data_IF_612780740378
#
_entry.id   IF_612780740378
#
_cell.length_a   1.000
_cell.length_b   1.000
_cell.length_c   1.000
_cell.angle_alpha   90.00
_cell.angle_beta   90.00
_cell.angle_gamma   90.00
#
_symmetry.space_group_name_H-M   'P 1'
#
loop_
_entity.id
_entity.type
_entity.pdbx_description
1 polymer ?
#
# COMPACT_ATOMS: atom_id res chain seq x y z
N UNK A 1 -25.38 55.30 8.97
CA UNK A 1 -26.83 54.85 8.02
C UNK A 1 -26.71 54.28 6.70
N UNK A 2 -26.71 53.24 5.69
CA UNK A 2 -27.34 51.93 6.63
C UNK A 2 -26.80 50.74 5.65
N UNK A 3 -26.17 49.76 6.35
CA UNK A 3 -25.44 48.41 5.77
C UNK A 3 -25.82 47.52 5.04
N UNK A 4 -25.69 46.39 4.00
CA UNK A 4 -25.89 45.71 3.37
C UNK A 4 -25.06 44.71 3.00
N UNK A 5 -24.76 43.60 3.56
CA UNK A 5 -24.69 42.38 3.38
C UNK A 5 -23.51 41.58 2.83
N UNK A 6 -22.86 40.80 4.17
CA UNK A 6 -23.20 39.37 4.10
C UNK A 6 -22.81 38.41 2.32
N UNK A 7 -21.23 38.31 3.04
CA UNK A 7 -20.35 36.92 1.95
C UNK A 7 -19.89 36.26 3.29
N UNK A 8 -20.24 35.91 3.81
CA UNK A 8 -19.78 34.33 4.70
C UNK A 8 -18.88 33.80 3.64
N UNK A 9 -18.26 34.07 4.09
CA UNK A 9 -16.77 32.51 3.02
C UNK A 9 -15.63 32.77 3.91
N UNK A 10 -15.49 32.54 5.60
CA UNK A 10 -14.00 32.54 6.07
C UNK A 10 -13.84 31.05 5.80
N UNK A 11 -13.11 30.76 4.90
CA UNK A 11 -11.91 29.81 4.75
C UNK A 11 -11.19 28.88 6.33
N UNK A 12 -12.12 27.63 6.94
CA UNK A 12 -10.90 27.15 7.36
C UNK A 12 -11.45 25.50 7.28
N UNK A 13 -10.81 25.07 5.73
CA UNK A 13 -11.24 23.12 4.99
C UNK A 13 -10.18 22.54 6.75
N UNK A 14 -10.66 22.26 7.63
CA UNK A 14 -9.74 21.08 8.46
C UNK A 14 -10.20 19.98 7.27
N UNK A 15 -8.93 19.84 6.98
CA UNK A 15 -8.49 18.64 6.17
C UNK A 15 -7.65 18.03 6.72
N UNK A 16 -8.45 17.66 7.81
CA UNK A 16 -7.84 16.20 8.88
C UNK A 16 -7.77 15.40 7.93
N UNK A 17 -6.36 15.11 8.03
CA UNK A 17 -5.37 13.75 7.62
C UNK A 17 -6.51 12.74 8.37
N UNK A 18 -7.02 11.94 7.15
CA UNK A 18 -7.50 11.20 7.71
C UNK A 18 -6.38 10.08 7.43
N UNK A 19 -6.20 9.30 8.65
CA UNK A 19 -5.34 8.25 8.56
C UNK A 19 -6.20 7.22 8.08
N UNK A 20 -5.83 6.91 7.12
CA UNK A 20 -6.40 5.46 6.12
C UNK A 20 -5.97 4.42 7.06
N UNK A 21 -6.89 3.46 8.27
CA UNK A 21 -6.73 2.24 8.98
C UNK A 21 -6.02 1.54 7.32
N UNK A 22 -5.07 0.94 7.87
CA UNK A 22 -4.04 -0.58 7.02
C UNK A 22 -5.43 -1.48 6.87
N UNK A 23 -5.51 -2.56 5.84
CA UNK A 23 -6.67 -3.21 5.22
C UNK A 23 -6.61 -4.23 6.65
N UNK A 24 -7.89 -5.22 7.53
CA UNK A 24 -7.73 -6.06 8.03
C UNK A 24 -6.98 -7.06 7.30
N UNK A 25 -6.37 -7.80 7.71
CA UNK A 25 -5.26 -9.14 7.51
C UNK A 25 -6.40 -10.19 6.32
N UNK A 26 -7.66 -10.31 6.89
CA UNK A 26 -8.87 -10.91 6.11
C UNK A 26 -8.80 -10.35 5.05
N UNK A 27 -9.47 -9.16 4.80
CA UNK A 27 -9.61 -8.56 3.25
C UNK A 27 -8.26 -8.89 2.70
N UNK A 28 -7.10 -8.11 2.76
CA UNK A 28 -5.65 -8.68 2.37
C UNK A 28 -5.74 -10.07 1.73
N UNK A 29 -5.92 -11.08 2.61
CA UNK A 29 -6.02 -12.37 2.45
C UNK A 29 -6.77 -13.31 1.70
N UNK A 30 -8.09 -12.39 1.45
CA UNK A 30 -8.72 -12.74 0.47
C UNK A 30 -8.36 -12.18 -1.08
N UNK A 31 -7.94 -10.94 -1.01
CA UNK A 31 -6.50 -10.46 -2.51
C UNK A 31 -6.14 -11.50 -2.91
N UNK A 32 -4.99 -11.64 -1.86
CA UNK A 32 -3.78 -12.62 -2.26
C UNK A 32 -4.49 -13.89 -2.86
N UNK A 33 -5.59 -14.25 -2.15
CA UNK A 33 -5.72 -15.13 -2.65
C UNK A 33 -6.52 -15.69 -3.77
N UNK A 34 -7.36 -14.57 -3.82
CA UNK A 34 -8.33 -14.51 -5.24
C UNK A 34 -7.07 -14.44 -6.70
N UNK A 35 -6.28 -13.84 -6.27
CA UNK A 35 -5.56 -13.05 -7.51
C UNK A 35 -4.38 -14.52 -7.75
N UNK A 36 -4.28 -15.37 -6.69
CA UNK A 36 -3.31 -16.79 -6.96
C UNK A 36 -1.92 -16.47 -6.42
N UNK A 37 -1.70 -14.34 -5.68
CA UNK A 37 -0.83 -14.51 -4.94
C UNK A 37 0.14 -15.43 -4.27
N UNK A 38 -0.67 -16.22 -3.76
CA UNK A 38 0.15 -16.90 -2.53
C UNK A 38 0.57 -18.59 -2.88
N UNK A 39 0.17 -18.50 -4.18
CA UNK A 39 0.65 -19.96 -4.92
C UNK A 39 2.79 -19.51 -5.00
N UNK A 40 2.93 -18.41 -5.17
CA UNK A 40 4.01 -18.18 -5.11
C UNK A 40 4.88 -17.68 -3.98
N UNK A 41 4.31 -16.89 -3.27
CA UNK A 41 4.45 -15.95 -2.32
C UNK A 41 3.78 -16.38 -1.02
N UNK A 42 4.33 -16.92 0.08
CA UNK A 42 4.01 -16.97 1.45
C UNK A 42 3.94 -16.29 2.50
N UNK A 43 3.47 -15.85 3.31
CA UNK A 43 3.23 -14.81 4.41
C UNK A 43 4.94 -14.82 4.87
N UNK A 44 5.03 -16.00 5.56
CA UNK A 44 6.53 -16.20 6.48
C UNK A 44 7.66 -17.21 5.82
N UNK A 45 7.57 -17.80 4.69
CA UNK A 45 7.68 -18.71 4.18
C UNK A 45 8.59 -18.09 2.61
N UNK A 46 9.26 -17.95 1.86
CA UNK A 46 9.47 -18.15 0.78
C UNK A 46 9.41 -19.30 -0.14
N UNK A 47 8.58 -19.21 -0.76
CA UNK A 47 7.75 -20.27 -1.88
C UNK A 47 8.71 -20.41 -3.62
N UNK A 48 8.06 -19.65 -4.45
CA UNK A 48 8.95 -19.35 -5.65
C UNK A 48 9.25 -18.19 -5.15
N UNK A 49 8.54 -16.76 -5.51
CA UNK A 49 8.88 -15.71 -4.68
C UNK A 49 9.20 -15.15 -3.30
N UNK A 50 9.73 -13.89 -2.40
CA UNK A 50 9.91 -13.83 -1.51
C UNK A 50 8.91 -13.83 -0.57
N UNK A 51 8.97 -14.15 0.77
CA UNK A 51 7.98 -13.87 1.69
C UNK A 51 7.53 -12.32 2.02
N UNK A 52 6.44 -12.04 2.14
CA UNK A 52 5.80 -11.30 2.53
C UNK A 52 6.58 -10.59 3.57
N UNK A 53 7.10 -11.38 4.90
CA UNK A 53 8.04 -10.84 5.92
C UNK A 53 8.91 -10.18 5.40
N UNK A 54 10.14 -10.75 4.04
CA UNK A 54 11.25 -10.37 3.87
C UNK A 54 10.91 -9.18 3.35
N UNK A 55 9.80 -9.40 2.35
CA UNK A 55 9.57 -7.85 1.15
C UNK A 55 9.15 -6.62 2.60
N UNK A 56 8.71 -6.80 3.34
CA UNK A 56 8.20 -6.19 4.68
C UNK A 56 9.98 -5.41 5.14
N UNK A 57 10.89 -6.76 5.19
CA UNK A 57 11.58 -5.91 5.82
C UNK A 57 12.82 -5.49 5.12
N UNK A 58 13.04 -6.09 4.35
CA UNK A 58 13.75 -5.29 3.12
C UNK A 58 13.46 -3.76 2.81
N UNK A 59 11.56 -3.26 2.84
CA UNK A 59 11.49 -2.15 1.84
C UNK A 59 10.82 -0.85 3.08
N UNK A 60 11.44 -1.35 4.58
CA UNK A 60 11.05 -0.36 6.05
C UNK A 60 11.88 0.76 5.37
N UNK A 61 11.03 1.50 6.19
CA UNK A 61 11.22 3.37 5.74
C UNK A 61 11.58 3.82 4.47
N UNK A 62 11.38 2.73 3.10
CA UNK A 62 11.42 3.23 1.91
C UNK A 62 10.42 4.32 1.61
N UNK A 63 10.52 5.41 1.09
CA UNK A 63 9.43 6.35 0.64
C UNK A 63 8.78 5.79 -0.55
N UNK A 64 7.76 6.06 -0.97
CA UNK A 64 6.72 5.31 -1.83
C UNK A 64 7.08 3.69 -2.49
N UNK A 65 6.89 2.98 -1.53
CA UNK A 65 6.92 1.62 -1.30
C UNK A 65 6.21 0.76 -1.92
N UNK A 66 4.77 1.59 -1.89
CA UNK A 66 3.76 0.98 -2.37
C UNK A 66 3.68 1.27 -3.86
N UNK A 67 4.28 2.53 -4.63
CA UNK A 67 4.48 2.64 -5.88
C UNK A 67 5.30 1.94 -6.62
N UNK A 68 6.56 1.49 -5.95
CA UNK A 68 7.69 0.85 -6.25
C UNK A 68 7.02 -1.12 -6.60
N UNK A 69 6.38 -1.15 -5.49
CA UNK A 69 5.96 -3.13 -5.52
C UNK A 69 4.49 -3.06 -6.32
N UNK A 70 4.17 -2.00 -6.41
CA UNK A 70 3.12 -1.65 -7.48
C UNK A 70 3.63 -1.73 -9.42
N UNK A 71 4.56 -1.16 -9.17
CA UNK A 71 5.23 -1.38 -10.75
C UNK A 71 5.92 -2.88 -10.72
N UNK A 72 6.63 -3.30 -9.76
CA UNK A 72 7.09 -4.51 -10.15
C UNK A 72 5.78 -5.81 -9.99
N UNK A 73 4.77 -5.72 -9.49
CA UNK A 73 3.54 -6.50 -9.70
C UNK A 73 3.16 -6.39 -11.05
N UNK A 74 3.21 -5.47 -11.72
CA UNK A 74 2.60 -5.00 -12.69
C UNK A 74 3.79 -5.48 -13.99
N UNK A 75 4.49 -4.87 -14.36
CA UNK A 75 5.77 -5.31 -14.94
C UNK A 75 6.95 -6.48 -14.89
N UNK A 76 6.78 -7.11 -13.63
CA UNK A 76 7.98 -8.18 -13.55
C UNK A 76 8.85 -7.32 -12.75
N UNK A 77 9.75 -8.09 -12.19
CA UNK A 77 10.74 -7.80 -11.28
C UNK A 77 12.02 -8.86 -11.16
N UNK A 78 13.20 -8.64 -11.40
CA UNK A 78 14.38 -9.43 -10.97
C UNK A 78 15.64 -8.72 -10.52
N UNK A 79 16.03 -10.30 -9.87
CA UNK A 79 17.82 -9.73 -9.12
C UNK A 79 17.02 -9.13 -7.61
N UNK A 80 16.14 -8.92 -7.28
CA UNK A 80 15.97 -8.07 -5.97
C UNK A 80 16.16 -8.99 -4.85
N UNK A 81 15.25 -10.21 -5.06
CA UNK A 81 15.40 -11.23 -3.70
C UNK A 81 16.24 -12.47 -4.05
N UNK A 82 17.34 -12.13 -4.96
CA UNK A 82 17.70 -13.69 -5.25
C UNK A 82 16.68 -14.67 -6.09
N UNK A 83 18.02 -15.77 -6.75
CA UNK A 83 17.33 -16.25 -7.61
C UNK A 83 15.86 -16.93 -7.04
N UNK A 84 14.99 -17.37 -7.69
CA UNK A 84 13.98 -17.94 -7.97
C UNK A 84 13.59 -19.08 -7.40
N UNK A 85 13.22 -19.81 -6.42
CA UNK A 85 13.57 -21.21 -6.07
C UNK A 85 12.82 -22.49 -6.60
#
# INVERSE_FOLDING_TARGET
MKPTALALCVSLAALGNVATAAPDFAQVNQILTKNGCLACHGVDKKIIGPAYTEVAKKRQGEADVAALLTKHIKEGSQGVYGPIA
#
